data_IF_491470854778
#
_entry.id   IF_491470854778
#
_cell.length_a   1.000
_cell.length_b   1.000
_cell.length_c   1.000
_cell.angle_alpha   90.00
_cell.angle_beta   90.00
_cell.angle_gamma   90.00
#
_symmetry.space_group_name_H-M   'P 1'
#
loop_
_entity.id
_entity.type
_entity.pdbx_description
1 polymer ?
#
# COMPACT_ATOMS: atom_id res chain seq x y z
N UNK A 1 -14.04 -74.59 -0.59
CA UNK A 1 -13.61 -74.89 0.69
C UNK A 1 -12.11 -74.55 0.73
N UNK A 2 -11.04 -73.56 1.33
CA UNK A 2 -10.12 -73.43 1.31
C UNK A 2 -9.14 -72.39 0.46
N UNK A 3 -8.95 -71.24 1.12
CA UNK A 3 -7.77 -70.60 0.74
C UNK A 3 -6.82 -70.66 0.09
N UNK A 4 -5.93 -70.01 -0.83
CA UNK A 4 -4.70 -69.48 -1.03
C UNK A 4 -4.15 -68.57 -1.17
N UNK A 5 -3.64 -67.65 -0.56
CA UNK A 5 -3.07 -66.69 -1.26
C UNK A 5 -1.61 -66.54 -1.84
N UNK A 6 -0.90 -65.83 -2.92
CA UNK A 6 -0.10 -65.97 -3.86
C UNK A 6 0.26 -64.46 -3.50
N UNK A 7 1.45 -64.38 -2.55
CA UNK A 7 2.38 -63.02 -2.70
C UNK A 7 3.10 -63.04 -4.02
N UNK A 8 3.36 -61.70 -4.39
CA UNK A 8 4.32 -61.39 -5.47
C UNK A 8 5.13 -60.10 -5.21
N UNK A 9 6.33 -60.57 -5.50
CA UNK A 9 7.78 -59.97 -5.75
C UNK A 9 8.17 -58.54 -6.27
N UNK A 10 8.59 -58.00 -5.30
CA UNK A 10 9.51 -56.78 -5.82
C UNK A 10 9.67 -56.26 -7.42
N UNK A 11 9.90 -55.54 -7.59
CA UNK A 11 10.47 -54.37 -8.02
C UNK A 11 10.71 -53.15 -7.91
N UNK A 12 11.95 -52.51 -7.47
CA UNK A 12 12.56 -51.32 -7.27
C UNK A 12 12.94 -50.62 -8.78
N UNK A 13 12.14 -49.45 -8.49
CA UNK A 13 12.45 -48.55 -9.42
C UNK A 13 13.11 -46.92 -8.59
N UNK A 14 14.39 -46.90 -8.22
CA UNK A 14 14.90 -45.43 -7.74
C UNK A 14 14.37 -44.22 -8.72
N UNK A 15 13.23 -43.45 -8.67
CA UNK A 15 13.10 -42.02 -8.89
C UNK A 15 14.45 -41.20 -8.07
N UNK A 16 15.15 -40.20 -9.25
CA UNK A 16 15.93 -39.20 -9.22
C UNK A 16 15.74 -38.47 -8.02
N UNK A 17 16.35 -37.95 -7.22
CA UNK A 17 16.24 -36.85 -5.91
C UNK A 17 16.03 -36.38 -6.50
N UNK A 18 14.80 -35.25 -5.95
CA UNK A 18 14.66 -33.34 -6.42
C UNK A 18 15.24 -33.24 -5.29
N UNK A 19 16.62 -32.35 -5.34
CA UNK A 19 16.67 -31.46 -4.38
C UNK A 19 16.11 -30.36 -4.12
N UNK A 20 15.06 -30.23 -2.79
CA UNK A 20 14.33 -28.95 -2.44
C UNK A 20 14.81 -27.24 -3.04
N UNK A 21 16.27 -27.25 -3.47
CA UNK A 21 16.43 -25.35 -3.45
C UNK A 21 16.75 -24.97 -4.75
N UNK A 22 16.26 -25.76 -5.77
CA UNK A 22 16.23 -25.09 -7.41
C UNK A 22 14.88 -24.34 -7.39
N UNK A 23 14.20 -23.18 -6.43
CA UNK A 23 13.13 -22.52 -6.87
C UNK A 23 13.36 -21.37 -5.46
N UNK A 24 14.71 -20.81 -6.04
CA UNK A 24 14.40 -19.34 -5.20
C UNK A 24 15.40 -18.36 -5.62
N UNK A 25 16.08 -18.53 -6.90
CA UNK A 25 17.23 -17.78 -7.11
C UNK A 25 16.72 -16.62 -8.10
N UNK A 26 15.60 -16.62 -8.95
CA UNK A 26 15.18 -15.38 -10.00
C UNK A 26 14.53 -14.14 -9.64
N UNK A 27 13.49 -14.81 -8.30
CA UNK A 27 12.75 -13.68 -7.45
C UNK A 27 13.20 -12.30 -6.64
N UNK A 28 14.25 -12.94 -6.02
CA UNK A 28 14.92 -12.17 -5.01
C UNK A 28 16.03 -11.26 -5.46
N UNK A 29 16.59 -11.49 -6.97
CA UNK A 29 17.59 -10.29 -7.02
C UNK A 29 16.73 -8.76 -8.42
N UNK A 30 15.54 -9.16 -8.77
CA UNK A 30 14.81 -8.15 -8.92
C UNK A 30 14.17 -7.18 -7.76
N UNK A 31 13.66 -8.03 -6.53
CA UNK A 31 13.04 -7.65 -5.54
C UNK A 31 14.13 -6.24 -5.00
N UNK A 32 15.11 -7.21 -5.05
CA UNK A 32 16.88 -6.31 -4.66
C UNK A 32 17.01 -5.08 -4.90
N UNK A 33 16.73 -5.51 -5.88
CA UNK A 33 17.51 -4.24 -7.41
C UNK A 33 16.16 -3.03 -7.27
N UNK A 34 14.91 -3.46 -7.26
CA UNK A 34 13.83 -2.28 -6.81
C UNK A 34 14.06 -1.29 -5.26
N UNK A 35 14.36 -2.68 -4.35
CA UNK A 35 14.50 -1.91 -3.19
C UNK A 35 15.60 -0.89 -2.89
N UNK A 36 17.02 -1.35 -3.62
CA UNK A 36 17.52 -0.28 -4.03
C UNK A 36 17.26 0.82 -4.34
N UNK A 37 16.83 0.90 -6.01
CA UNK A 37 16.20 1.85 -6.42
C UNK A 37 15.88 2.78 -5.72
N UNK A 38 14.41 2.40 -4.96
CA UNK A 38 13.46 3.43 -4.46
C UNK A 38 14.42 3.89 -3.46
N UNK A 39 15.45 3.25 -2.21
CA UNK A 39 16.27 4.18 -1.42
C UNK A 39 16.94 4.78 -2.17
N UNK A 40 17.25 4.87 -3.14
CA UNK A 40 18.10 6.00 -3.34
C UNK A 40 17.50 6.84 -4.12
N UNK A 41 16.01 6.75 -4.14
CA UNK A 41 15.33 8.28 -4.47
C UNK A 41 14.84 8.78 -3.34
N UNK A 42 14.37 7.68 -2.57
CA UNK A 42 13.62 8.48 -1.29
C UNK A 42 14.46 7.77 -0.10
N UNK A 43 15.97 9.38 -0.21
CA UNK A 43 16.44 8.77 1.70
C UNK A 43 16.18 8.78 2.23
N UNK A 44 15.42 9.66 2.78
CA UNK A 44 14.61 10.28 3.81
C UNK A 44 13.27 9.12 4.50
N UNK A 45 12.79 9.71 5.59
CA UNK A 45 11.50 8.81 5.42
C UNK A 45 10.54 9.46 4.92
N UNK A 46 9.81 8.33 4.53
CA UNK A 46 8.70 8.25 3.63
C UNK A 46 7.52 7.89 3.75
N UNK A 47 6.37 8.72 3.50
CA UNK A 47 4.86 8.40 3.70
C UNK A 47 4.00 8.08 2.75
N UNK A 48 3.67 6.63 2.53
CA UNK A 48 2.68 6.58 1.61
C UNK A 48 1.48 7.02 1.59
N UNK A 49 1.22 8.20 0.01
CA UNK A 49 -0.23 8.52 0.04
C UNK A 49 -0.60 7.64 -1.31
N UNK A 50 -2.24 7.01 -1.05
CA UNK A 50 -3.37 6.09 -0.83
C UNK A 50 -4.70 7.07 -1.69
N UNK A 51 -4.78 7.44 -3.11
CA UNK A 51 -5.50 8.21 -3.73
C UNK A 51 -5.93 7.30 -4.58
N UNK A 52 -6.69 8.43 -5.53
CA UNK A 52 -6.95 7.96 -6.91
C UNK A 52 -5.94 8.41 -7.70
N UNK A 53 -5.77 7.49 -8.46
CA UNK A 53 -4.88 7.76 -10.08
C UNK A 53 -5.46 8.96 -10.96
N UNK A 54 -6.70 8.98 -10.68
CA UNK A 54 -7.28 10.32 -11.92
C UNK A 54 -6.65 11.43 -11.63
N UNK A 55 -6.10 12.29 -13.03
CA UNK A 55 -5.37 13.49 -13.60
C UNK A 55 -6.31 14.14 -13.40
N UNK A 56 -7.24 14.45 -12.14
CA UNK A 56 -7.94 16.09 -12.53
C UNK A 56 -7.49 16.97 -11.35
N UNK A 57 -8.09 17.78 -11.88
CA UNK A 57 -7.39 18.99 -10.57
C UNK A 57 -7.74 19.13 -9.44
N UNK A 58 -8.74 18.56 -8.90
CA UNK A 58 -9.28 17.81 -7.49
C UNK A 58 -7.96 17.18 -7.57
N UNK A 59 -7.40 16.53 -7.71
CA UNK A 59 -6.81 15.41 -7.86
C UNK A 59 -5.42 15.69 -7.41
N UNK A 60 -5.02 16.12 -8.28
CA UNK A 60 -3.33 17.41 -8.05
C UNK A 60 -3.73 18.03 -6.53
N UNK A 61 -4.80 18.80 -6.45
CA UNK A 61 -4.72 19.75 -5.49
C UNK A 61 -4.46 19.09 -3.95
N UNK A 62 -5.29 17.77 -4.38
CA UNK A 62 -5.28 17.09 -3.11
C UNK A 62 -3.29 16.68 -2.76
N UNK A 63 -2.90 15.99 -3.74
CA UNK A 63 -1.87 15.37 -3.92
C UNK A 63 -0.75 16.31 -3.62
N UNK A 64 -0.75 17.55 -4.09
CA UNK A 64 0.00 18.72 -3.80
C UNK A 64 0.24 19.44 -2.49
N UNK A 65 -1.13 19.06 -1.69
CA UNK A 65 -1.44 19.76 -0.50
C UNK A 65 -0.96 18.66 0.85
N UNK A 66 -1.11 17.41 0.59
CA UNK A 66 -0.74 16.36 1.04
C UNK A 66 0.96 16.46 1.03
N UNK A 67 1.53 16.33 0.18
CA UNK A 67 3.25 17.03 -0.29
C UNK A 67 3.71 17.83 0.40
N UNK A 68 3.03 18.82 0.40
CA UNK A 68 3.50 20.64 1.02
C UNK A 68 3.10 20.16 2.52
N UNK A 69 2.48 19.31 2.98
CA UNK A 69 2.56 19.80 4.21
C UNK A 69 3.40 18.37 5.26
N UNK A 70 3.45 16.99 4.52
CA UNK A 70 4.68 16.41 5.24
C UNK A 70 5.91 16.56 4.80
N UNK A 71 6.25 17.67 3.44
CA UNK A 71 7.40 18.05 3.73
C UNK A 71 7.96 19.35 4.74
N UNK A 72 7.43 19.83 5.48
CA UNK A 72 7.84 20.60 6.58
C UNK A 72 7.36 20.04 7.48
N UNK A 73 7.28 18.57 8.13
CA UNK A 73 7.28 17.59 8.99
C UNK A 73 9.02 16.58 8.22
N UNK A 74 9.48 17.43 6.90
CA UNK A 74 11.14 16.11 6.57
C UNK A 74 10.75 14.63 6.42
N UNK A 75 9.11 14.92 5.32
CA UNK A 75 8.95 13.54 5.24
C UNK A 75 8.95 13.68 3.43
N UNK A 76 8.95 12.36 2.24
CA UNK A 76 8.73 12.64 1.21
C UNK A 76 7.52 12.03 1.07
N UNK A 77 6.60 12.08 0.27
CA UNK A 77 4.99 11.64 0.13
C UNK A 77 5.52 10.96 -1.36
N UNK A 78 5.37 9.48 -1.43
CA UNK A 78 5.05 8.53 -2.06
C UNK A 78 4.06 8.01 -3.09
N UNK A 79 3.63 7.40 -3.98
CA UNK A 79 3.03 7.21 -4.43
C UNK A 79 3.24 5.92 -5.41
N UNK A 80 1.77 4.91 -5.65
CA UNK A 80 2.86 3.85 -6.03
C UNK A 80 2.66 3.67 -7.79
N UNK A 81 2.53 5.02 -8.52
CA UNK A 81 2.36 5.21 -9.96
C UNK A 81 2.64 6.33 -10.15
N UNK A 82 3.70 7.38 -9.21
CA UNK A 82 4.65 8.31 -9.34
C UNK A 82 6.32 7.33 -10.08
N UNK A 83 6.28 5.91 -9.90
CA UNK A 83 7.66 5.60 -11.12
C UNK A 83 7.47 4.07 -10.66
N UNK A 84 7.69 3.43 -11.47
CA UNK A 84 7.44 1.77 -11.79
C UNK A 84 9.17 1.21 -11.35
N UNK A 85 8.87 0.84 -10.10
CA UNK A 85 10.21 0.54 -9.87
C UNK A 85 10.22 -1.81 -10.12
N UNK A 86 9.00 -2.01 -10.58
CA UNK A 86 8.62 -3.48 -10.34
C UNK A 86 8.01 -4.02 -11.46
N UNK A 87 7.74 -3.34 -12.17
CA UNK A 87 6.98 -3.76 -13.88
C UNK A 87 5.12 -4.45 -13.65
N UNK A 88 5.29 -3.80 -12.46
CA UNK A 88 3.45 -4.03 -11.95
C UNK A 88 2.96 -3.67 -10.81
N UNK A 89 2.20 -2.80 -10.36
CA UNK A 89 1.61 -1.75 -10.18
C UNK A 89 1.37 -2.55 -8.49
N UNK A 90 0.84 -3.53 -8.24
CA UNK A 90 0.40 -4.03 -6.83
C UNK A 90 1.71 -4.12 -6.39
N UNK A 91 2.82 -5.03 -6.78
CA UNK A 91 4.35 -5.07 -6.39
C UNK A 91 5.02 -3.77 -6.00
N UNK A 92 4.54 -2.64 -6.48
CA UNK A 92 5.57 -1.28 -6.53
C UNK A 92 4.21 -0.92 -5.13
N UNK A 93 3.24 -1.07 -5.13
CA UNK A 93 2.40 -0.69 -3.66
C UNK A 93 2.89 -0.99 -2.64
N UNK A 94 3.34 -2.53 -2.38
CA UNK A 94 3.96 -3.64 -1.83
C UNK A 94 5.25 -3.33 -1.63
N UNK A 95 6.03 -2.16 -2.71
CA UNK A 95 7.24 -1.78 -2.17
C UNK A 95 7.20 -0.65 -1.41
N UNK A 96 6.43 0.38 -1.77
CA UNK A 96 5.75 1.36 -1.22
C UNK A 96 6.16 1.33 0.15
N UNK A 97 4.80 0.88 0.10
CA UNK A 97 4.67 0.29 1.99
C UNK A 97 5.10 -0.23 2.62
N UNK A 98 5.99 -0.83 2.20
CA UNK A 98 7.50 -1.65 2.96
C UNK A 98 8.58 -0.86 3.35
N UNK A 99 8.50 0.52 2.45
CA UNK A 99 9.32 1.29 2.81
C UNK A 99 8.69 2.67 3.75
N UNK A 100 8.10 2.61 3.59
CA UNK A 100 7.00 3.74 4.48
C UNK A 100 6.80 3.03 6.01
N UNK A 101 6.31 3.98 7.24
CA UNK A 101 6.38 3.86 8.06
C UNK A 101 5.01 4.74 8.06
N UNK A 102 4.39 5.84 7.13
CA UNK A 102 3.00 6.59 7.78
C UNK A 102 2.63 5.75 6.68
N UNK A 103 1.54 5.71 6.60
CA UNK A 103 0.16 5.87 5.61
C UNK A 103 -0.70 7.19 5.23
N UNK A 104 -0.75 7.72 4.27
CA UNK A 104 -2.01 8.58 4.11
C UNK A 104 -2.80 8.41 3.18
N UNK A 105 -4.48 7.76 3.62
CA UNK A 105 -5.24 7.33 2.92
C UNK A 105 -6.30 8.38 3.11
N UNK A 106 -6.46 8.79 0.99
CA UNK A 106 -8.04 10.06 1.13
C UNK A 106 -8.88 8.75 0.63
N UNK A 107 -10.12 9.48 0.88
CA UNK A 107 -11.44 9.02 0.61
C UNK A 107 -12.48 9.86 0.22
N UNK A 108 -12.91 9.83 -0.89
CA UNK A 108 -13.64 10.82 -1.56
C UNK A 108 -14.71 10.33 -2.50
N UNK A 109 -15.60 11.45 -2.68
CA UNK A 109 -16.69 11.16 -4.10
C UNK A 109 -17.10 12.70 -4.67
N UNK A 110 -15.91 13.11 -5.22
CA UNK A 110 -15.92 14.10 -5.48
C UNK A 110 -16.25 14.28 -6.99
N UNK A 111 -15.34 13.42 -7.72
CA UNK A 111 -15.33 13.47 -8.87
C UNK A 111 -16.26 11.75 -9.16
N UNK A 112 -16.27 11.07 -8.30
CA UNK A 112 -17.13 9.95 -8.52
C UNK A 112 -18.16 9.62 -7.23
N UNK A 113 -19.26 8.92 -7.58
CA UNK A 113 -19.96 8.43 -6.38
C UNK A 113 -20.25 7.81 -5.68
N UNK A 114 -18.51 6.97 -5.47
CA UNK A 114 -18.25 5.64 -4.75
C UNK A 114 -16.88 5.75 -4.28
N UNK A 115 -16.53 5.07 -3.57
CA UNK A 115 -15.06 5.45 -2.96
C UNK A 115 -14.16 4.16 -3.53
N UNK A 116 -12.81 4.85 -4.53
CA UNK A 116 -11.95 3.97 -4.91
C UNK A 116 -11.61 2.56 -4.48
N UNK A 117 -12.12 1.43 -4.87
CA UNK A 117 -11.49 0.04 -4.49
C UNK A 117 -10.51 0.40 -4.29
N UNK A 118 -9.44 -0.03 -4.97
CA UNK A 118 -8.20 0.35 -5.22
C UNK A 118 -7.53 0.87 -3.80
N UNK A 119 -8.15 1.67 -3.57
CA UNK A 119 -7.99 2.80 -2.61
C UNK A 119 -8.09 1.93 -1.11
N UNK A 120 -9.50 1.54 -1.36
CA UNK A 120 -9.70 0.83 0.00
C UNK A 120 -9.21 -0.54 0.16
N UNK A 121 -8.38 -1.47 -0.93
CA UNK A 121 -7.62 -2.71 -0.76
C UNK A 121 -6.94 -2.13 -0.25
N UNK A 122 -5.83 -1.10 -1.00
CA UNK A 122 -4.18 -0.98 -0.38
C UNK A 122 -4.53 -0.33 1.11
N UNK A 123 -5.91 0.70 1.60
CA UNK A 123 -6.01 0.63 2.79
C UNK A 123 -5.76 -0.11 4.12
N UNK A 124 -6.71 -1.69 3.74
CA UNK A 124 -6.94 -2.68 4.09
C UNK A 124 -5.49 -3.04 4.28
N UNK A 125 -4.54 -3.12 3.27
CA UNK A 125 -3.62 -4.19 3.03
C UNK A 125 -2.23 -3.57 4.37
N UNK A 126 -2.21 -1.95 4.23
CA UNK A 126 -1.77 -0.98 5.25
C UNK A 126 -1.75 -1.14 6.66
N UNK A 127 -3.36 -1.22 7.11
CA UNK A 127 -3.54 -1.92 8.36
C UNK A 127 -3.45 -3.04 8.72
N UNK A 128 -3.85 -4.41 8.01
CA UNK A 128 -3.30 -5.48 8.01
C UNK A 128 -1.67 -5.52 8.41
N UNK A 129 -0.74 -4.86 7.43
CA UNK A 129 0.55 -4.43 8.16
C UNK A 129 1.00 -3.97 9.17
N UNK A 130 0.06 -3.71 10.14
CA UNK A 130 0.33 -2.34 11.33
C UNK A 130 0.79 -1.28 10.86
N UNK A 131 0.14 -0.24 9.68
CA UNK A 131 1.41 0.52 9.49
C UNK A 131 0.20 2.04 10.18
N UNK A 132 0.99 3.31 10.65
CA UNK A 132 0.08 4.23 11.12
C UNK A 132 -0.62 4.74 9.94
N UNK A 133 -1.89 4.65 10.12
CA UNK A 133 -2.56 5.39 8.84
C UNK A 133 -3.25 7.06 9.47
N UNK A 134 -3.14 7.94 8.58
CA UNK A 134 -3.92 8.82 8.52
C UNK A 134 -5.43 8.75 7.60
N UNK A 135 -6.15 8.17 7.79
CA UNK A 135 -7.58 8.05 6.74
C UNK A 135 -8.50 9.66 7.04
N UNK A 136 -8.13 10.15 5.89
CA UNK A 136 -8.74 11.30 5.48
C UNK A 136 -10.07 11.32 4.16
N UNK A 137 -10.94 11.77 5.20
CA UNK A 137 -12.33 11.93 4.29
C UNK A 137 -13.36 13.13 3.90
N UNK A 138 -13.27 12.63 2.59
CA UNK A 138 -14.01 14.03 2.24
C UNK A 138 -15.67 14.33 2.57
N UNK A 139 -15.28 15.65 3.72
CA UNK A 139 -16.82 15.81 4.64
C UNK A 139 -18.38 15.52 4.39
N UNK A 140 -18.44 15.49 2.80
CA UNK A 140 -19.50 15.23 1.98
C UNK A 140 -19.69 13.64 1.64
N UNK A 141 -18.92 12.94 1.95
CA UNK A 141 -19.04 11.59 1.67
C UNK A 141 -20.01 11.00 2.79
N UNK A 142 -21.04 10.69 1.88
CA UNK A 142 -22.06 10.03 2.32
C UNK A 142 -22.35 9.28 3.42
N UNK A 143 -21.77 7.84 3.12
CA UNK A 143 -21.38 6.70 3.96
C UNK A 143 -19.92 6.32 4.10
N UNK A 144 -19.51 5.94 5.04
CA UNK A 144 -18.03 5.67 5.20
C UNK A 144 -18.50 3.83 4.85
N UNK A 145 -17.53 3.48 4.72
CA UNK A 145 -17.34 1.88 4.33
C UNK A 145 -17.84 0.79 5.99
N UNK A 146 -18.29 0.25 6.31
CA UNK A 146 -18.15 -0.30 7.89
C UNK A 146 -16.98 -0.70 8.14
N UNK A 147 -16.26 -0.64 7.58
CA UNK A 147 -14.78 -1.29 8.22
C UNK A 147 -13.74 -0.28 8.57
N UNK A 148 -13.87 0.97 8.46
CA UNK A 148 -13.43 2.40 8.79
C UNK A 148 -14.72 3.09 10.34
N UNK A 149 -16.15 2.38 10.47
CA UNK A 149 -16.91 2.96 11.50
C UNK A 149 -16.36 2.67 12.85
N UNK A 150 -15.22 2.10 13.17
CA UNK A 150 -14.93 2.18 14.20
C UNK A 150 -12.88 2.79 14.27
N UNK A 151 -13.07 3.10 13.39
CA UNK A 151 -11.23 3.95 12.85
C UNK A 151 -11.72 5.42 13.37
N UNK A 152 -10.05 6.15 13.92
CA UNK A 152 -10.22 7.62 13.96
C UNK A 152 -9.86 7.90 12.26
N UNK A 153 -10.90 8.54 11.85
CA UNK A 153 -11.31 9.15 10.62
C UNK A 153 -11.13 10.83 11.08
N UNK A 154 -10.20 11.27 9.55
CA UNK A 154 -10.76 12.93 10.00
C UNK A 154 -11.02 13.82 8.44
N UNK A 155 -11.79 14.56 8.81
CA UNK A 155 -12.48 15.54 7.10
C UNK A 155 -11.41 16.49 7.25
N UNK A 156 -12.04 16.43 5.49
CA UNK A 156 -11.26 17.48 4.62
C UNK A 156 -12.44 17.78 3.78
N UNK A 157 -12.04 19.16 3.49
CA UNK A 157 -12.84 19.91 2.50
C UNK A 157 -12.89 19.71 1.36
N UNK A 158 -13.60 19.62 0.09
CA UNK A 158 -13.02 19.61 -1.11
C UNK A 158 -13.29 21.37 -1.98
N UNK A 159 -13.95 21.69 -1.02
CA UNK A 159 -14.66 23.01 -1.49
C UNK A 159 -13.48 24.03 -1.18
N UNK A 160 -12.20 23.68 -0.09
CA UNK A 160 -11.18 24.25 0.58
C UNK A 160 -9.59 23.38 0.84
N UNK A 161 -9.64 23.45 -0.98
CA UNK A 161 -8.26 22.86 -1.45
C UNK A 161 -7.37 24.08 -1.66
N UNK A 162 -5.79 23.86 -1.52
CA UNK A 162 -5.21 22.90 -0.70
C UNK A 162 -4.95 22.95 1.20
N UNK A 163 -5.76 23.76 1.58
CA UNK A 163 -5.59 24.31 2.73
C UNK A 163 -6.57 23.45 3.73
N UNK A 164 -7.65 22.75 3.20
CA UNK A 164 -7.77 21.77 4.55
C UNK A 164 -7.30 20.76 4.26
N UNK A 165 -6.69 19.99 3.52
CA UNK A 165 -5.79 18.69 3.56
C UNK A 165 -4.55 19.26 4.75
N UNK A 166 -3.96 20.46 3.92
CA UNK A 166 -2.69 20.97 4.48
C UNK A 166 -2.92 20.81 5.80
N UNK A 167 -3.68 21.57 6.50
CA UNK A 167 -4.04 21.36 8.00
C UNK A 167 -4.23 20.10 8.22
N UNK A 168 -4.85 18.99 8.23
CA UNK A 168 -5.03 18.05 8.54
C UNK A 168 -3.66 17.21 8.27
N UNK A 169 -3.29 17.18 7.71
CA UNK A 169 -2.17 16.39 7.49
C UNK A 169 -1.25 16.61 8.29
N UNK A 170 -0.40 18.33 8.58
CA UNK A 170 0.32 19.05 9.63
C UNK A 170 -0.34 18.99 10.99
N UNK A 171 -1.19 18.68 11.46
CA UNK A 171 -1.80 18.29 12.59
C UNK A 171 -1.70 16.76 13.35
N UNK A 172 -2.16 16.24 12.51
CA UNK A 172 -1.81 14.51 12.58
C UNK A 172 -0.11 14.57 12.53
N UNK A 173 0.58 14.70 11.58
CA UNK A 173 2.34 14.55 11.72
C UNK A 173 3.05 15.26 12.97
N UNK A 174 2.21 16.34 13.33
CA UNK A 174 2.50 16.93 14.82
C UNK A 174 2.41 16.23 16.01
N UNK A 175 1.60 14.78 15.72
CA UNK A 175 1.44 14.28 16.89
C UNK A 175 1.75 12.77 16.58
N UNK A 176 2.23 12.69 15.65
CA UNK A 176 2.12 11.16 14.83
C UNK A 176 3.84 10.96 14.32
N UNK A 177 4.50 12.02 13.89
CA UNK A 177 5.34 12.02 13.02
C UNK A 177 6.50 11.05 13.68
N UNK A 178 7.21 11.47 15.05
CA UNK A 178 7.76 11.11 15.81
C UNK A 178 7.49 9.98 16.05
N UNK A 179 8.51 8.63 15.72
CA UNK A 179 8.87 7.21 16.25
C UNK A 179 9.89 6.62 16.24
#
# INVERSE_FOLDING_TARGET
MRLQATASVKTSQRSPGTSPDAVSSVGGSSRKAAQRAYRRRHPGPTTLLLMRFDDTRVMRAIHDGVRAAAARHGRDVVRADDHDYTGELWTNVALCLENSDLVIAVLDQVERSDCDASVMVELGFALAAGRRCLILVERRLRELPAVLRHRLTYDFDALDLPGSIERRVDDWLARNGDG
#
